data_IF_227693204710
#
_entry.id   IF_227693204710
#
_cell.length_a   1.000
_cell.length_b   1.000
_cell.length_c   1.000
_cell.angle_alpha   90.00
_cell.angle_beta   90.00
_cell.angle_gamma   90.00
#
_symmetry.space_group_name_H-M   'P 1'
#
loop_
_entity.id
_entity.type
_entity.pdbx_description
1 polymer ?
#
# COMPACT_ATOMS: atom_id res chain seq x y z
N UNK A 1 32.52 56.11 -12.36
CA UNK A 1 32.69 55.69 -11.23
C UNK A 1 31.38 54.58 -11.46
N UNK A 2 31.87 53.53 -12.42
CA UNK A 2 30.57 52.81 -12.55
C UNK A 2 30.39 52.15 -11.23
N UNK A 3 28.89 52.27 -10.10
CA UNK A 3 29.16 51.29 -9.56
C UNK A 3 28.39 49.70 -9.72
N UNK A 4 29.40 49.14 -9.44
CA UNK A 4 29.06 47.43 -9.66
C UNK A 4 27.84 47.41 -8.32
N UNK A 5 26.62 47.13 -9.13
CA UNK A 5 26.04 46.34 -8.56
C UNK A 5 26.10 44.79 -7.90
N UNK A 6 26.38 44.88 -6.27
CA UNK A 6 27.17 43.46 -5.98
C UNK A 6 25.40 42.23 -6.33
N UNK A 7 25.38 41.57 -7.10
CA UNK A 7 24.38 40.58 -7.40
C UNK A 7 24.61 39.53 -6.13
N UNK A 8 23.88 39.58 -5.21
CA UNK A 8 23.82 38.55 -4.12
C UNK A 8 22.70 37.68 -4.39
N UNK A 9 23.31 36.54 -4.30
CA UNK A 9 22.69 34.87 -5.00
C UNK A 9 21.71 34.90 -3.84
N UNK A 10 21.92 35.50 -2.55
CA UNK A 10 20.52 35.11 -1.37
C UNK A 10 19.72 36.18 -1.00
N UNK A 11 20.00 37.23 -2.10
CA UNK A 11 18.54 38.37 -1.67
C UNK A 11 17.44 37.85 -2.24
N UNK A 12 16.85 39.26 -1.38
CA UNK A 12 14.74 38.80 -1.22
C UNK A 12 15.14 39.40 -2.98
N UNK A 13 14.28 38.38 -3.83
CA UNK A 13 14.17 38.51 -4.97
C UNK A 13 13.60 39.82 -5.67
N UNK A 14 14.01 40.87 -6.94
CA UNK A 14 13.63 42.16 -6.86
C UNK A 14 12.16 41.84 -7.45
N UNK A 15 11.34 43.02 -7.40
CA UNK A 15 9.58 42.80 -8.26
C UNK A 15 9.86 42.16 -8.77
N UNK A 16 10.37 42.45 -10.04
CA UNK A 16 10.19 42.01 -11.74
C UNK A 16 11.07 40.42 -11.60
N UNK A 17 11.92 40.07 -10.67
CA UNK A 17 11.53 38.53 -10.48
C UNK A 17 10.99 37.89 -10.02
N UNK A 18 10.28 38.68 -8.75
CA UNK A 18 8.85 37.63 -8.40
C UNK A 18 8.37 37.82 -9.46
N UNK A 19 7.69 39.05 -10.31
CA UNK A 19 6.80 38.49 -11.48
C UNK A 19 6.82 37.62 -12.50
N UNK A 20 8.58 37.70 -12.83
CA UNK A 20 9.08 36.77 -13.64
C UNK A 20 8.90 34.87 -13.13
N UNK A 21 8.76 34.66 -11.73
CA UNK A 21 8.92 33.65 -11.04
C UNK A 21 7.25 33.19 -10.51
N UNK A 22 6.41 34.25 -10.86
CA UNK A 22 5.08 34.02 -11.48
C UNK A 22 4.48 33.42 -12.29
N UNK A 23 4.62 34.48 -13.22
CA UNK A 23 4.53 34.10 -14.67
C UNK A 23 5.21 32.46 -15.00
N UNK A 24 6.36 32.20 -14.56
CA UNK A 24 6.61 30.70 -14.77
C UNK A 24 5.75 29.69 -13.86
N UNK A 25 5.61 30.27 -12.76
CA UNK A 25 4.48 29.33 -11.71
C UNK A 25 3.24 28.97 -12.69
N UNK A 26 2.72 30.38 -13.59
CA UNK A 26 1.61 30.08 -13.56
C UNK A 26 2.08 28.88 -15.11
N UNK A 27 2.51 28.81 -15.41
CA UNK A 27 3.18 28.12 -16.94
C UNK A 27 3.51 27.35 -16.54
N UNK A 28 3.60 26.54 -15.59
CA UNK A 28 3.62 25.42 -14.93
C UNK A 28 2.61 24.82 -15.04
N UNK A 29 1.75 25.14 -14.30
CA UNK A 29 0.51 25.11 -13.58
C UNK A 29 -0.44 24.74 -15.15
N UNK A 30 -0.15 26.03 -15.95
CA UNK A 30 -1.02 25.38 -17.10
C UNK A 30 -0.48 24.52 -18.09
N UNK A 31 0.81 24.27 -18.28
CA UNK A 31 0.91 22.87 -18.98
C UNK A 31 0.58 21.81 -17.77
N UNK A 32 0.94 21.76 -17.30
CA UNK A 32 0.30 20.86 -16.02
C UNK A 32 -1.52 20.83 -16.58
N UNK A 33 -2.00 21.72 -16.38
CA UNK A 33 -3.67 21.41 -16.64
C UNK A 33 -3.33 21.01 -18.12
N UNK A 34 -3.07 21.66 -18.94
CA UNK A 34 -3.06 21.12 -20.44
C UNK A 34 -2.30 19.33 -20.56
N UNK A 35 -1.71 19.36 -19.55
CA UNK A 35 -0.92 17.84 -19.80
C UNK A 35 -2.26 16.98 -19.19
N UNK A 36 -3.14 17.36 -18.08
CA UNK A 36 -4.19 16.63 -17.40
C UNK A 36 -5.28 17.06 -18.19
N UNK A 37 -5.59 17.34 -19.38
CA UNK A 37 -6.93 17.17 -19.90
C UNK A 37 -8.04 18.45 -19.79
N UNK A 38 -7.49 19.53 -18.38
CA UNK A 38 -8.58 20.03 -17.77
C UNK A 38 -9.04 21.58 -18.52
N UNK A 39 -8.75 21.31 -20.08
CA UNK A 39 -9.32 22.36 -20.53
C UNK A 39 -10.86 22.29 -20.99
N UNK A 40 -12.18 23.04 -20.48
CA UNK A 40 -13.08 23.18 -20.87
C UNK A 40 -13.72 23.01 -22.44
N UNK A 41 -14.02 22.67 -22.73
CA UNK A 41 -14.76 22.22 -24.16
C UNK A 41 -15.87 21.44 -23.33
N UNK A 42 -16.96 22.96 -22.93
CA UNK A 42 -18.55 22.16 -23.10
C UNK A 42 -19.03 22.06 -24.22
N UNK A 43 -18.76 20.32 -24.57
CA UNK A 43 -19.66 20.26 -25.46
C UNK A 43 -20.60 18.80 -24.84
N UNK A 44 -21.66 18.67 -25.02
CA UNK A 44 -23.00 17.35 -24.78
C UNK A 44 -22.75 16.55 -25.69
N UNK A 45 -21.15 15.69 -25.23
CA UNK A 45 -21.86 14.23 -25.99
C UNK A 45 -21.08 13.17 -25.43
N UNK A 46 -21.84 12.92 -24.00
CA UNK A 46 -21.36 12.22 -22.96
C UNK A 46 -20.80 10.36 -23.45
N UNK A 47 -19.64 10.86 -24.28
CA UNK A 47 -18.80 9.25 -24.02
C UNK A 47 -17.53 9.63 -23.06
N UNK A 48 -17.86 8.85 -21.78
CA UNK A 48 -16.63 8.74 -20.81
C UNK A 48 -15.42 8.95 -21.52
N UNK A 49 -14.23 9.80 -21.52
CA UNK A 49 -13.03 9.42 -22.29
C UNK A 49 -12.52 9.12 -21.08
N UNK A 50 -11.62 7.67 -21.45
CA UNK A 50 -10.87 6.75 -20.24
C UNK A 50 -10.15 7.57 -19.99
N UNK A 51 -9.46 8.09 -18.89
CA UNK A 51 -8.34 8.67 -18.68
C UNK A 51 -7.56 7.77 -19.06
N UNK A 52 -6.21 7.86 -19.02
CA UNK A 52 -4.97 7.30 -19.77
C UNK A 52 -4.34 6.78 -18.45
N UNK A 53 -3.75 5.61 -17.84
CA UNK A 53 -3.07 5.54 -16.65
C UNK A 53 -2.16 6.36 -16.03
N UNK A 54 -1.59 7.13 -16.71
CA UNK A 54 -0.36 8.03 -16.30
C UNK A 54 -1.68 9.32 -15.91
N UNK A 55 -2.80 9.71 -16.51
CA UNK A 55 -3.41 10.57 -15.82
C UNK A 55 -3.58 10.04 -14.77
N UNK A 56 -4.71 9.00 -14.78
CA UNK A 56 -5.36 8.33 -13.36
C UNK A 56 -4.31 8.72 -12.00
N UNK A 57 -2.92 8.05 -12.66
CA UNK A 57 -1.68 8.06 -11.62
C UNK A 57 -1.37 10.08 -10.78
N UNK A 58 -1.18 10.62 -12.04
CA UNK A 58 -1.10 11.90 -11.83
C UNK A 58 -1.92 12.31 -10.56
N UNK A 59 -3.63 12.09 -11.13
CA UNK A 59 -4.92 12.57 -10.43
C UNK A 59 -4.71 12.08 -9.12
N UNK A 60 -4.40 10.93 -8.30
CA UNK A 60 -4.60 10.45 -7.49
C UNK A 60 -3.04 11.24 -6.63
N UNK A 61 -1.74 11.02 -7.18
CA UNK A 61 -0.75 11.70 -6.57
C UNK A 61 -0.92 13.54 -6.18
N UNK A 62 -1.73 13.82 -6.93
CA UNK A 62 -2.22 15.50 -6.47
C UNK A 62 -3.60 15.12 -5.83
N UNK A 63 -4.36 14.27 -5.51
CA UNK A 63 -5.89 14.02 -4.90
C UNK A 63 -5.19 14.22 -3.08
N UNK A 64 -5.99 15.20 -2.69
CA UNK A 64 -6.30 15.51 -1.17
C UNK A 64 -7.87 15.52 -0.61
N UNK A 65 -7.96 15.13 0.52
CA UNK A 65 -8.59 14.83 1.69
C UNK A 65 -10.01 16.21 1.24
N UNK A 66 -9.28 17.44 0.79
CA UNK A 66 -10.52 18.97 0.42
C UNK A 66 -10.82 18.84 -1.12
N UNK A 67 -10.02 17.75 -1.95
CA UNK A 67 -10.38 18.22 -3.73
C UNK A 67 -10.59 16.73 -4.67
N UNK A 68 -11.38 15.78 -3.35
CA UNK A 68 -11.96 14.42 -3.75
C UNK A 68 -12.73 14.51 -5.33
N UNK A 69 -12.07 15.10 -6.44
CA UNK A 69 -12.98 14.62 -7.57
C UNK A 69 -12.68 13.41 -7.99
N UNK A 70 -13.06 12.19 -7.43
CA UNK A 70 -12.95 10.54 -7.36
C UNK A 70 -13.48 10.40 -7.54
N UNK A 71 -14.07 9.58 -8.68
CA UNK A 71 -15.63 9.05 -9.21
C UNK A 71 -16.61 8.87 -8.73
N UNK A 72 -16.79 8.33 -7.26
CA UNK A 72 -18.13 8.37 -6.26
C UNK A 72 -18.04 9.26 -4.89
N UNK A 73 -17.32 10.50 -4.80
CA UNK A 73 -17.26 11.52 -3.94
C UNK A 73 -16.61 10.34 -2.33
N UNK A 74 -15.73 9.43 -2.15
CA UNK A 74 -15.71 8.47 -1.72
C UNK A 74 -14.23 9.46 -1.39
N UNK A 75 -13.61 9.48 0.18
CA UNK A 75 -12.17 10.28 0.28
C UNK A 75 -11.23 9.44 -0.06
N UNK A 76 -10.24 10.14 -0.76
CA UNK A 76 -8.81 9.61 -0.88
C UNK A 76 -8.25 8.47 -0.44
N UNK A 77 -7.23 7.72 -0.41
CA UNK A 77 -6.68 6.89 0.44
C UNK A 77 -5.14 7.82 0.73
N UNK A 78 -4.96 9.15 -0.19
CA UNK A 78 -3.49 9.34 -0.33
C UNK A 78 -3.43 10.77 0.77
N UNK A 79 -2.67 9.88 1.75
CA UNK A 79 -2.47 10.83 2.77
C UNK A 79 -3.23 11.38 3.87
N UNK A 80 -4.51 10.12 3.49
CA UNK A 80 -5.38 9.92 4.80
C UNK A 80 -5.61 8.67 5.49
N UNK A 81 -5.98 9.44 6.85
CA UNK A 81 -6.24 7.70 8.07
C UNK A 81 -6.76 6.91 6.85
N UNK A 82 -6.04 5.67 7.52
CA UNK A 82 -6.04 4.15 7.16
C UNK A 82 -7.87 3.98 7.27
N UNK A 83 -8.37 3.06 5.92
CA UNK A 83 -9.84 2.74 5.66
C UNK A 83 -9.97 1.42 6.16
N UNK A 84 -10.82 1.40 7.21
CA UNK A 84 -10.57 -0.44 7.34
C UNK A 84 -12.27 -0.65 6.53
N UNK A 85 -11.68 -2.52 5.69
CA UNK A 85 -12.58 -2.93 4.94
C UNK A 85 -12.74 -4.15 5.26
N UNK A 86 -14.15 -4.33 6.35
CA UNK A 86 -14.60 -4.80 7.26
C UNK A 86 -15.24 -6.07 6.29
N UNK A 87 -15.45 -7.36 6.93
CA UNK A 87 -15.78 -8.60 6.23
C UNK A 87 -15.20 -8.78 4.77
N UNK A 88 -14.43 -8.63 4.43
CA UNK A 88 -13.27 -8.76 3.55
C UNK A 88 -13.13 -10.72 3.41
N UNK A 89 -12.84 -11.03 4.62
CA UNK A 89 -12.77 -12.66 4.46
C UNK A 89 -13.46 -12.90 5.97
N UNK A 90 -14.44 -14.03 5.69
CA UNK A 90 -15.06 -14.45 6.86
C UNK A 90 -13.94 -15.51 7.83
N UNK A 91 -14.44 -15.66 9.15
CA UNK A 91 -13.59 -16.36 10.19
C UNK A 91 -12.74 -17.79 9.74
N UNK A 92 -13.86 -18.54 9.24
CA UNK A 92 -13.78 -19.33 8.68
C UNK A 92 -12.50 -19.80 7.52
N UNK A 93 -13.08 -18.82 6.70
CA UNK A 93 -11.54 -18.69 5.22
C UNK A 93 -10.63 -18.00 5.58
N UNK A 94 -10.84 -17.18 6.94
CA UNK A 94 -9.25 -16.80 7.60
C UNK A 94 -8.88 -17.95 8.03
N UNK A 95 -9.45 -19.17 9.09
CA UNK A 95 -8.88 -20.41 9.79
C UNK A 95 -8.29 -21.53 8.59
N UNK A 96 -8.88 -21.10 7.62
CA UNK A 96 -8.61 -22.41 6.20
C UNK A 96 -7.52 -21.87 5.67
N UNK A 97 -6.78 -20.10 6.03
CA UNK A 97 -5.57 -19.82 5.48
C UNK A 97 -4.77 -20.32 6.33
N UNK A 98 -4.96 -20.36 7.60
CA UNK A 98 -4.11 -20.48 8.69
C UNK A 98 -3.70 -22.01 8.53
N UNK A 99 -4.79 -23.02 8.78
CA UNK A 99 -4.18 -24.47 9.29
C UNK A 99 -3.42 -24.55 7.30
N UNK A 100 -3.45 -23.88 6.48
CA UNK A 100 -2.42 -24.09 5.24
C UNK A 100 -1.37 -23.54 5.46
N UNK A 101 -0.96 -22.73 6.11
CA UNK A 101 0.33 -21.54 6.21
C UNK A 101 1.13 -23.03 7.73
N UNK A 102 0.24 -22.95 8.32
CA UNK A 102 1.10 -24.13 9.30
C UNK A 102 1.48 -25.60 8.73
N UNK A 103 0.32 -26.15 7.79
CA UNK A 103 0.68 -27.17 7.12
C UNK A 103 1.80 -26.69 6.23
N UNK A 104 1.77 -26.14 5.70
CA UNK A 104 3.04 -25.69 4.62
C UNK A 104 4.43 -25.89 5.35
N UNK A 105 4.46 -24.38 6.60
CA UNK A 105 5.66 -24.27 7.25
C UNK A 105 6.42 -25.41 8.18
N UNK A 106 5.60 -26.70 8.56
CA UNK A 106 5.71 -28.02 8.79
C UNK A 106 6.46 -28.65 7.78
N UNK A 107 6.07 -28.60 6.94
CA UNK A 107 6.16 -29.24 5.80
C UNK A 107 8.03 -29.04 5.24
N UNK A 108 7.78 -27.61 4.75
CA UNK A 108 9.07 -27.00 4.78
C UNK A 108 10.10 -27.13 5.86
N UNK A 109 9.73 -27.27 6.63
CA UNK A 109 10.62 -27.29 7.75
C UNK A 109 11.67 -29.11 7.85
N UNK A 110 11.09 -29.68 6.85
CA UNK A 110 11.44 -31.21 6.52
C UNK A 110 12.13 -31.47 5.37
N UNK A 111 11.74 -30.47 4.41
CA UNK A 111 12.25 -30.48 2.98
C UNK A 111 12.68 -28.99 3.26
N UNK A 112 14.59 -29.03 3.03
CA UNK A 112 15.49 -27.77 2.19
C UNK A 112 16.39 -28.58 1.73
N UNK A 113 15.76 -29.46 0.19
CA UNK A 113 16.92 -30.23 -0.54
C UNK A 113 17.03 -28.91 -1.83
N UNK A 114 17.88 -27.63 -1.66
CA UNK A 114 18.32 -27.14 -2.79
C UNK A 114 18.03 -25.86 -4.17
N UNK A 115 16.77 -25.46 -3.22
CA UNK A 115 16.36 -24.39 -4.35
C UNK A 115 16.18 -22.45 -4.40
N UNK A 116 16.45 -22.30 -3.09
CA UNK A 116 16.06 -20.94 -2.68
C UNK A 116 17.59 -20.59 -1.49
N UNK A 117 18.57 -20.22 -2.49
CA UNK A 117 19.91 -20.23 -1.19
C UNK A 117 19.93 -18.92 -0.78
N UNK A 118 18.80 -18.13 -0.28
CA UNK A 118 18.98 -16.75 -0.25
C UNK A 118 17.82 -16.48 1.81
N UNK A 119 17.24 -17.63 1.98
CA UNK A 119 16.42 -17.30 2.78
C UNK A 119 15.85 -18.86 3.53
N UNK A 120 16.96 -18.05 5.07
CA UNK A 120 16.68 -19.06 6.16
C UNK A 120 15.74 -18.91 6.25
N UNK A 121 14.91 -20.13 6.34
CA UNK A 121 13.63 -20.62 7.31
C UNK A 121 14.40 -21.06 8.51
N UNK A 122 13.14 -20.32 9.55
CA UNK A 122 14.02 -20.68 10.75
C UNK A 122 13.39 -22.18 11.39
N UNK A 123 13.41 -22.90 12.13
CA UNK A 123 13.06 -24.13 12.61
C UNK A 123 11.63 -24.67 12.95
N UNK A 124 10.94 -23.57 12.21
CA UNK A 124 9.34 -23.48 12.55
C UNK A 124 8.85 -23.29 11.39
N UNK A 125 9.94 -23.25 10.05
CA UNK A 125 9.20 -23.40 8.82
C UNK A 125 9.12 -21.71 8.06
N UNK A 126 9.23 -20.95 9.26
CA UNK A 126 8.90 -19.33 8.44
C UNK A 126 10.14 -18.42 8.30
N UNK A 127 10.05 -17.59 7.04
CA UNK A 127 11.08 -17.22 6.41
C UNK A 127 11.44 -15.93 7.54
N UNK A 128 12.74 -15.49 7.52
CA UNK A 128 13.53 -14.27 8.37
C UNK A 128 13.73 -13.36 7.61
N UNK A 129 14.25 -13.24 6.39
CA UNK A 129 14.81 -12.46 5.34
C UNK A 129 14.89 -11.80 4.27
N UNK A 130 13.58 -12.19 3.73
CA UNK A 130 13.10 -11.79 2.58
C UNK A 130 12.94 -10.10 2.03
N UNK A 131 12.73 -9.07 3.17
CA UNK A 131 12.79 -7.48 3.22
C UNK A 131 14.34 -6.95 3.69
N UNK A 132 15.41 -6.34 2.51
CA UNK A 132 16.22 -6.22 3.32
C UNK A 132 16.44 -5.04 3.97
N UNK A 133 15.52 -4.37 4.49
CA UNK A 133 15.69 -3.11 5.18
C UNK A 133 14.73 -3.12 6.84
N UNK A 134 13.87 -3.69 6.40
CA UNK A 134 12.58 -3.92 7.17
C UNK A 134 12.01 -5.52 7.29
N UNK A 135 13.14 -7.02 7.81
CA UNK A 135 12.50 -8.28 7.55
C UNK A 135 11.89 -8.17 8.62
N UNK A 136 10.73 -9.45 7.71
CA UNK A 136 9.59 -10.15 8.71
C UNK A 136 10.04 -11.63 8.89
N UNK A 137 9.09 -11.78 9.72
CA UNK A 137 9.13 -13.42 10.04
C UNK A 137 7.58 -13.92 8.82
N UNK A 138 8.00 -13.72 8.06
CA UNK A 138 7.00 -14.65 7.22
C UNK A 138 6.91 -15.62 6.24
N UNK A 139 5.86 -15.85 5.52
CA UNK A 139 5.10 -16.94 4.74
C UNK A 139 4.54 -16.39 3.20
N UNK A 140 5.52 -16.60 2.03
CA UNK A 140 4.77 -15.71 0.56
C UNK A 140 3.54 -16.81 0.67
N UNK A 141 2.28 -15.65 0.64
CA UNK A 141 1.15 -16.85 -0.18
C UNK A 141 1.33 -17.22 -1.60
N UNK A 142 2.25 -17.37 -2.38
CA UNK A 142 2.48 -18.13 -3.27
C UNK A 142 2.24 -19.55 -2.80
N UNK A 143 3.31 -20.12 -1.50
CA UNK A 143 3.69 -21.33 -0.94
C UNK A 143 2.33 -22.02 -0.05
N UNK A 144 1.52 -21.29 -0.19
CA UNK A 144 -0.02 -21.94 0.09
C UNK A 144 -0.46 -22.31 -1.27
N UNK A 145 -1.20 -23.98 -0.55
CA UNK A 145 -1.75 -24.78 -1.36
C UNK A 145 -2.73 -23.83 -2.29
N UNK A 146 -3.17 -24.50 -3.49
CA UNK A 146 -3.99 -24.20 -4.75
C UNK A 146 -5.77 -23.49 -4.06
N UNK A 147 -6.11 -24.06 -3.18
CA UNK A 147 -7.16 -23.89 -2.98
C UNK A 147 -7.49 -22.53 -1.85
N UNK A 148 -6.30 -22.30 -1.17
CA UNK A 148 -6.40 -21.04 -0.18
C UNK A 148 -6.08 -19.72 -1.09
N UNK A 149 -4.89 -20.67 -2.04
CA UNK A 149 -4.36 -19.41 -2.85
C UNK A 149 -5.78 -18.82 -3.97
N UNK A 150 -6.35 -19.42 -4.29
CA UNK A 150 -7.41 -18.98 -5.54
C UNK A 150 -8.84 -18.17 -4.67
N UNK A 151 -8.91 -19.01 -3.21
CA UNK A 151 -10.11 -18.25 -2.42
C UNK A 151 -9.71 -16.47 -2.28
N UNK A 152 -8.03 -16.25 -1.69
CA UNK A 152 -7.68 -14.95 -1.89
C UNK A 152 -7.41 -13.97 -3.06
N UNK A 153 -7.05 -14.59 -4.25
CA UNK A 153 -7.13 -14.10 -5.06
C UNK A 153 -8.67 -13.69 -5.57
N UNK A 154 -9.58 -14.17 -5.14
CA UNK A 154 -10.53 -14.04 -5.88
C UNK A 154 -11.22 -13.00 -4.79
N UNK A 155 -11.47 -12.91 -3.60
CA UNK A 155 -12.01 -12.00 -2.60
C UNK A 155 -10.61 -10.52 -2.92
N UNK A 156 -9.86 -10.69 -3.04
CA UNK A 156 -8.49 -9.30 -3.56
C UNK A 156 -9.51 -8.92 -4.60
N UNK A 157 -9.55 -9.94 -5.95
CA UNK A 157 -9.63 -9.28 -7.09
C UNK A 157 -11.27 -8.48 -6.99
N UNK A 158 -12.39 -8.91 -6.17
CA UNK A 158 -13.57 -8.88 -6.33
C UNK A 158 -13.86 -7.78 -5.56
N UNK A 159 -13.11 -7.98 -4.14
CA UNK A 159 -13.64 -6.57 -3.14
C UNK A 159 -12.45 -5.85 -3.06
N UNK A 160 -11.37 -6.19 -2.95
CA UNK A 160 -10.14 -5.17 -2.58
C UNK A 160 -9.63 -4.18 -3.24
N UNK A 161 -9.75 -4.60 -4.89
CA UNK A 161 -9.25 -3.70 -6.11
C UNK A 161 -10.50 -2.88 -6.35
N UNK A 162 -11.54 -3.35 -6.52
CA UNK A 162 -12.60 -2.10 -6.56
C UNK A 162 -13.09 -1.19 -5.46
N UNK A 163 -12.71 -1.21 -4.23
CA UNK A 163 -12.12 -0.80 -3.41
C UNK A 163 -11.31 0.46 -3.06
N UNK A 164 -10.28 -0.47 -3.35
CA UNK A 164 -9.16 0.65 -3.84
C UNK A 164 -9.81 1.38 -4.96
N UNK A 165 -9.88 1.12 -5.70
CA UNK A 165 -10.13 1.84 -7.16
C UNK A 165 -10.93 2.97 -7.11
N UNK A 166 -11.97 3.11 -6.42
CA UNK A 166 -12.78 3.99 -5.81
C UNK A 166 -12.33 4.99 -4.71
N UNK A 167 -11.41 4.59 -4.34
CA UNK A 167 -10.25 5.29 -3.34
C UNK A 167 -9.05 6.64 -4.21
N UNK A 168 -8.88 5.61 -5.00
CA UNK A 168 -7.50 6.10 -5.98
C UNK A 168 -8.06 6.84 -7.58
N UNK A 169 -9.39 6.45 -7.58
CA UNK A 169 -9.42 7.08 -8.80
C UNK A 169 -8.86 6.02 -9.69
N UNK A 170 -8.19 5.14 -10.06
CA UNK A 170 -7.36 3.99 -10.47
C UNK A 170 -7.81 2.99 -10.91
N UNK A 171 -8.17 2.60 -12.39
CA UNK A 171 -9.30 2.01 -12.86
C UNK A 171 -8.52 0.34 -11.96
N UNK A 172 -9.50 -0.56 -11.69
CA UNK A 172 -8.95 -1.64 -10.94
C UNK A 172 -8.26 -3.11 -11.73
N UNK A 173 -8.50 -2.46 -13.29
CA UNK A 173 -7.72 -3.53 -14.46
C UNK A 173 -6.38 -2.53 -14.79
N UNK A 174 -6.11 -2.03 -14.19
CA UNK A 174 -4.58 -1.34 -13.99
C UNK A 174 -4.37 -1.67 -12.58
N UNK A 175 -4.78 -1.71 -11.63
CA UNK A 175 -4.34 -2.34 -10.36
C UNK A 175 -3.87 -4.10 -9.85
N UNK A 176 -2.64 -4.18 -9.96
CA UNK A 176 -1.95 -5.46 -9.40
C UNK A 176 -1.50 -5.55 -8.44
N UNK A 177 -1.59 -6.89 -7.44
CA UNK A 177 -0.93 -7.32 -6.36
C UNK A 177 0.23 -7.65 -6.83
N UNK A 178 1.52 -6.74 -6.45
CA UNK A 178 3.14 -6.99 -6.20
C UNK A 178 3.26 -7.87 -5.24
N UNK A 179 2.89 -7.43 -4.26
CA UNK A 179 3.67 -8.89 -3.12
C UNK A 179 2.29 -9.40 -2.71
N UNK A 180 1.73 -10.31 -1.79
CA UNK A 180 0.92 -11.05 -0.61
C UNK A 180 1.51 -12.02 0.05
N UNK A 181 2.02 -12.04 1.74
CA UNK A 181 2.54 -12.71 2.60
C UNK A 181 1.71 -12.86 3.81
N UNK A 182 1.54 -13.40 4.50
CA UNK A 182 1.54 -13.72 5.99
C UNK A 182 2.46 -13.65 6.62
N UNK A 183 2.71 -12.74 7.67
CA UNK A 183 3.46 -12.20 8.84
C UNK A 183 3.11 -13.03 10.06
N UNK A 184 3.77 -13.49 10.77
CA UNK A 184 3.94 -13.69 12.22
C UNK A 184 4.34 -12.92 13.15
N UNK A 185 3.58 -12.45 13.98
CA UNK A 185 4.41 -11.80 15.73
C UNK A 185 3.87 -13.12 16.54
N UNK A 186 5.47 -12.56 17.35
CA UNK A 186 5.41 -13.88 18.91
C UNK A 186 5.90 -12.96 19.50
N UNK A 187 6.17 -13.13 20.66
CA UNK A 187 6.92 -12.60 22.00
C UNK A 187 9.09 -13.44 21.66
N UNK A 188 8.54 -14.30 20.99
CA UNK A 188 9.93 -15.26 20.98
C UNK A 188 11.07 -14.66 20.11
N UNK A 189 10.68 -14.17 18.94
CA UNK A 189 11.23 -13.94 17.96
C UNK A 189 10.83 -12.43 17.12
N UNK A 190 9.99 -11.79 16.98
CA UNK A 190 9.35 -10.65 16.57
C UNK A 190 7.75 -10.16 16.50
N UNK A 191 8.06 -8.76 17.67
CA UNK A 191 6.95 -8.47 18.61
C UNK A 191 6.05 -7.40 17.31
N UNK A 192 6.87 -7.10 16.92
CA UNK A 192 6.05 -5.44 16.11
C UNK A 192 7.07 -5.22 15.11
N UNK A 193 7.13 -4.40 14.12
CA UNK A 193 7.93 -3.99 13.11
C UNK A 193 8.12 -2.60 12.88
N UNK A 194 9.84 -1.92 13.22
CA UNK A 194 9.42 -0.23 13.69
C UNK A 194 9.31 0.57 12.53
N UNK A 195 9.35 1.97 12.78
CA UNK A 195 8.27 2.69 11.63
C UNK A 195 9.41 3.11 10.47
N UNK A 196 8.38 2.61 8.95
CA UNK A 196 9.01 2.38 7.68
C UNK A 196 7.52 2.63 7.31
N UNK A 197 8.38 3.32 5.55
CA UNK A 197 7.46 3.53 4.15
C UNK A 197 7.20 1.95 3.59
N UNK A 198 6.21 1.74 2.74
CA UNK A 198 6.19 1.07 1.31
C UNK A 198 6.99 1.45 0.56
N UNK A 199 7.08 0.51 -0.45
CA UNK A 199 7.82 0.90 -1.97
C UNK A 199 6.69 0.32 -2.73
N UNK A 200 5.31 0.51 -2.56
CA UNK A 200 4.12 0.09 -3.60
C UNK A 200 3.59 1.74 -3.62
N UNK A 201 2.27 1.45 -3.96
CA UNK A 201 0.97 2.71 -4.47
C UNK A 201 0.38 2.39 -3.19
N UNK A 202 -0.31 1.20 -2.66
CA UNK A 202 -1.34 0.91 -1.92
C UNK A 202 -0.67 -0.16 -0.90
N UNK A 203 -1.03 -0.34 0.16
CA UNK A 203 -0.79 -1.35 1.11
C UNK A 203 -1.96 -1.80 2.18
N UNK A 204 -2.34 -2.82 2.78
CA UNK A 204 -3.06 -3.47 3.31
C UNK A 204 -2.38 -4.05 4.70
N UNK A 205 -3.44 -4.30 5.61
CA UNK A 205 -2.89 -5.13 6.24
C UNK A 205 -3.91 -6.23 7.04
N UNK A 206 -4.49 -7.27 7.21
CA UNK A 206 -5.90 -8.37 7.36
C UNK A 206 -5.12 -8.56 8.58
N UNK A 207 -6.37 -8.90 9.80
CA UNK A 207 -5.79 -9.92 10.80
C UNK A 207 -6.63 -11.07 10.52
N UNK A 208 -5.82 -12.32 10.67
CA UNK A 208 -5.81 -13.61 10.35
C UNK A 208 -6.67 -14.56 11.19
N UNK A 209 -5.69 -14.20 12.55
CA UNK A 209 -6.45 -15.07 13.73
C UNK A 209 -6.84 -14.49 15.04
N UNK A 210 -7.47 -14.57 15.93
CA UNK A 210 -9.09 -14.30 16.68
C UNK A 210 -8.19 -12.97 17.29
N UNK A 211 -8.93 -11.88 17.84
CA UNK A 211 -8.16 -10.98 18.89
C UNK A 211 -7.73 -11.23 20.03
N UNK A 212 -8.36 -12.45 21.00
CA UNK A 212 -8.29 -12.85 22.20
C UNK A 212 -6.97 -13.67 21.88
N UNK A 213 -6.06 -13.65 21.06
CA UNK A 213 -4.86 -14.90 20.80
C UNK A 213 -3.66 -13.73 21.09
N UNK A 214 -4.16 -13.08 21.30
CA UNK A 214 -2.64 -11.56 21.23
C UNK A 214 -3.08 -10.43 21.97
N UNK A 215 -2.31 -10.11 22.57
CA UNK A 215 -2.88 -8.67 23.45
C UNK A 215 -1.69 -7.04 22.55
N UNK A 216 -1.86 -6.51 22.64
CA UNK A 216 -1.54 -5.12 21.69
C UNK A 216 -1.66 -5.43 20.11
N UNK A 217 -0.51 -5.26 19.50
CA UNK A 217 -1.04 -5.37 18.08
C UNK A 217 -1.60 -3.98 17.61
N UNK A 218 -1.84 -4.27 15.82
CA UNK A 218 -2.09 -2.79 15.14
C UNK A 218 -1.26 -2.32 14.26
N UNK A 219 -1.44 -1.54 13.52
CA UNK A 219 -0.72 -0.65 12.75
C UNK A 219 -0.48 0.88 13.02
N UNK A 220 0.52 1.36 13.69
CA UNK A 220 0.29 2.53 14.46
C UNK A 220 1.04 3.49 13.33
N UNK A 221 0.20 4.91 13.14
CA UNK A 221 0.45 5.67 12.17
C UNK A 221 0.79 6.69 12.49
N UNK A 222 2.21 7.24 12.49
CA UNK A 222 2.93 8.29 12.67
C UNK A 222 2.19 9.87 12.36
N UNK A 223 1.33 9.99 11.15
CA UNK A 223 1.28 11.33 10.80
C UNK A 223 -0.25 11.61 11.63
N UNK A 224 -0.87 11.00 12.42
CA UNK A 224 -2.22 10.70 12.85
C UNK A 224 -2.17 10.18 14.59
N UNK A 225 -0.51 9.98 14.70
CA UNK A 225 -0.17 9.41 16.26
C UNK A 225 -1.47 8.49 16.85
N UNK A 226 -1.66 7.72 15.93
CA UNK A 226 -2.97 6.32 15.91
C UNK A 226 -2.73 4.89 15.96
N UNK A 227 -2.97 3.99 16.43
CA UNK A 227 -2.90 2.33 15.96
C UNK A 227 -4.58 2.35 15.36
N UNK A 228 -4.41 1.44 14.13
CA UNK A 228 -5.42 1.10 13.63
C UNK A 228 -5.22 -0.33 13.60
N UNK A 229 -6.47 -1.00 13.70
CA UNK A 229 -7.12 -2.38 13.72
C UNK A 229 -8.20 -2.76 13.21
N UNK A 230 -7.91 -3.83 12.80
CA UNK A 230 -9.49 -4.34 12.11
C UNK A 230 -9.91 -5.70 12.86
N UNK A 231 -10.97 -6.11 12.84
CA UNK A 231 -11.27 -7.89 13.68
C UNK A 231 -10.92 -8.16 12.77
N UNK A 232 -10.91 -9.77 13.02
CA UNK A 232 -10.19 -10.74 11.85
C UNK A 232 -11.19 -10.84 10.88
N UNK A 233 -10.47 -11.54 9.95
CA UNK A 233 -11.12 -10.73 8.41
C UNK A 233 -10.80 -10.01 7.63
N UNK A 234 -11.17 -8.24 8.87
CA UNK A 234 -10.85 -7.04 8.29
C UNK A 234 -10.21 -6.44 7.78
N UNK A 235 -9.66 -5.90 6.59
CA UNK A 235 -8.04 -4.96 5.90
C UNK A 235 -8.37 -3.74 6.45
N UNK A 236 -7.19 -3.37 7.04
CA UNK A 236 -7.13 -2.08 7.15
C UNK A 236 -5.94 -1.25 6.04
N UNK A 237 -6.33 -1.01 5.14
CA UNK A 237 -6.02 -0.21 3.55
C UNK A 237 -5.63 1.39 3.67
N UNK A 238 -4.27 1.44 3.23
CA UNK A 238 -3.67 2.85 3.83
C UNK A 238 -2.91 2.84 2.19
N UNK A 239 -2.59 4.38 1.89
CA UNK A 239 -1.24 4.81 1.17
C UNK A 239 -0.20 4.60 1.78
N UNK A 240 0.84 3.90 0.60
CA UNK A 240 2.15 3.25 1.65
C UNK A 240 3.20 4.30 1.44
N UNK A 241 2.92 5.84 1.32
CA UNK A 241 3.97 6.24 1.64
C UNK A 241 3.80 7.09 2.88
N UNK A 242 2.22 6.50 3.73
CA UNK A 242 2.80 7.01 5.45
C UNK A 242 3.56 6.70 6.10
N UNK A 243 3.89 6.74 7.05
CA UNK A 243 5.25 6.48 8.04
C UNK A 243 4.40 5.55 8.76
N UNK A 244 4.82 4.65 9.47
CA UNK A 244 3.77 3.59 9.80
C UNK A 244 4.32 2.30 10.33
N UNK A 245 4.40 1.50 11.72
CA UNK A 245 5.06 0.49 12.60
C UNK A 245 3.83 -0.74 12.72
N UNK A 246 4.32 -1.55 12.25
CA UNK A 246 3.49 -3.13 13.32
C UNK A 246 3.86 -2.68 15.06
N UNK A 247 3.00 -2.30 15.96
CA UNK A 247 2.79 -1.76 16.61
C UNK A 247 2.95 -3.44 17.77
N UNK A 248 3.96 -3.32 18.48
CA UNK A 248 4.03 -4.56 19.54
C UNK A 248 2.82 -4.94 20.08
N UNK A 249 3.17 -6.61 19.96
CA UNK A 249 2.30 -7.12 20.77
C UNK A 249 2.98 -7.55 22.06
N UNK A 250 2.17 -7.37 23.22
CA UNK A 250 2.75 -8.25 24.69
C UNK A 250 2.48 -9.77 25.12
N UNK A 251 1.63 -10.05 24.68
CA UNK A 251 1.39 -11.72 24.89
C UNK A 251 0.74 -12.33 23.89
N UNK A 252 0.84 -13.14 23.35
CA UNK A 252 0.68 -14.70 22.42
C UNK A 252 0.90 -14.66 20.77
N UNK A 253 0.35 -14.55 19.92
CA UNK A 253 0.57 -14.60 18.44
C UNK A 253 -0.22 -14.17 17.61
N UNK A 254 0.36 -13.18 17.20
CA UNK A 254 -0.64 -12.41 15.95
C UNK A 254 -0.38 -13.04 14.75
N UNK A 255 -0.83 -13.09 13.69
CA UNK A 255 -0.73 -13.88 12.16
C UNK A 255 -1.68 -12.44 11.41
N UNK A 256 -0.99 -12.08 10.62
CA UNK A 256 -1.42 -11.41 9.31
C UNK A 256 -1.55 -11.39 7.96
N UNK A 257 -2.32 -11.17 7.03
CA UNK A 257 -1.90 -11.02 5.37
C UNK A 257 -1.23 -9.46 5.37
N UNK A 258 -0.35 -9.58 4.86
CA UNK A 258 0.12 -8.00 4.23
C UNK A 258 0.37 -8.39 2.63
N UNK A 259 -0.27 -7.31 2.02
CA UNK A 259 -0.24 -7.29 0.34
C UNK A 259 -0.17 -5.53 -0.23
N UNK A 260 0.41 -5.46 -0.91
CA UNK A 260 1.07 -4.65 -1.16
C UNK A 260 0.53 -4.38 -3.13
N UNK A 261 0.05 -3.34 -3.47
CA UNK A 261 -0.66 -2.96 -4.67
C UNK A 261 -0.13 -1.75 -4.91
N UNK A 262 -0.04 -2.24 -7.20
CA UNK A 262 0.81 -1.01 -7.46
C UNK A 262 -0.52 -1.00 -8.75
N UNK A 263 0.43 -0.94 -10.00
CA UNK A 263 -0.33 -0.39 -11.13
C UNK A 263 0.64 -1.18 -12.42
N UNK A 264 -0.17 -2.21 -13.65
CA UNK A 264 0.57 -2.49 -14.54
C UNK A 264 1.32 -1.27 -15.27
N UNK A 265 2.66 -1.47 -15.55
CA UNK A 265 3.36 -0.83 -16.02
C UNK A 265 4.48 -0.16 -14.59
N UNK A 266 4.26 0.01 -13.81
CA UNK A 266 5.10 0.62 -12.64
C UNK A 266 5.88 -0.39 -12.36
N UNK A 267 5.91 -1.78 -12.62
CA UNK A 267 6.68 -2.86 -12.59
C UNK A 267 7.41 -3.95 -13.37
N UNK A 268 8.77 -4.01 -13.81
CA UNK A 268 9.31 -5.24 -14.50
C UNK A 268 9.27 -6.68 -13.45
N UNK A 269 8.47 -6.90 -12.69
CA UNK A 269 7.79 -8.16 -12.41
C UNK A 269 6.80 -8.02 -11.94
N UNK A 270 5.72 -8.35 -12.69
CA UNK A 270 3.87 -8.63 -12.51
C UNK A 270 4.57 -9.79 -11.10
N UNK A 271 3.79 -10.32 -10.04
CA UNK A 271 3.10 -11.43 -10.11
C UNK A 271 2.15 -11.84 -10.41
N UNK A 272 2.54 -12.97 -11.97
CA UNK A 272 1.30 -13.18 -12.29
C UNK A 272 1.14 -14.81 -11.39
N UNK A 273 -0.06 -15.05 -10.54
CA UNK A 273 -0.52 -16.08 -10.07
C UNK A 273 -0.46 -17.45 -10.36
#
# INVERSE_FOLDING_TARGET
METDLDFDVFGDFTDEEYKILECHKQEIIQKQKISLGLQNCIDTDSKTLTKSLDQQRLAFKLSSNLNSNLKNGFPTLRQSEPVCLNNLFSRSECEDILDDAYLVTKNTGKELDGKDVDNVSNSDGWYSSRHSSFPTTDLPAKYLNEKPREMIKNKLNKKLLPFISERTGIDSEHLVLRDLFIVKYNNKNQKGLAIHTDGCLISFTMLLNKETEFTGGGTYFKKFDKVFSGEQGTAVVFDAKLEHSGFDIHTGTRLILVGFVDTTGGLNNTFKF
#
